data_IF_644577635520
#
_entry.id   IF_644577635520
#
_cell.length_a   1.000
_cell.length_b   1.000
_cell.length_c   1.000
_cell.angle_alpha   90.00
_cell.angle_beta   90.00
_cell.angle_gamma   90.00
#
_symmetry.space_group_name_H-M   'P 1'
#
loop_
_entity.id
_entity.type
_entity.pdbx_description
1 polymer ?
#
# COMPACT_ATOMS: atom_id res chain seq x y z
N UNK A 1 -18.59 20.60 -9.60
CA UNK A 1 -17.45 19.60 -10.64
C UNK A 1 -16.92 18.64 -9.47
N UNK A 2 -17.10 16.84 -10.44
CA UNK A 2 -16.37 15.66 -9.66
C UNK A 2 -15.25 15.70 -10.04
N UNK A 3 -14.54 15.19 -8.54
CA UNK A 3 -13.02 14.99 -9.10
C UNK A 3 -13.31 13.39 -9.05
N UNK A 4 -12.03 13.23 -10.05
CA UNK A 4 -11.31 11.69 -9.81
C UNK A 4 -11.00 11.22 -8.34
N UNK A 5 -10.89 10.12 -7.83
CA UNK A 5 -11.02 10.56 -6.03
C UNK A 5 -9.76 9.15 -5.99
N UNK A 6 -9.50 9.06 -5.07
CA UNK A 6 -8.67 7.85 -4.30
C UNK A 6 -9.41 7.85 -2.73
N UNK A 7 -9.86 6.45 -2.62
CA UNK A 7 -10.11 5.98 -1.51
C UNK A 7 -9.10 5.56 -0.71
N UNK A 8 -9.01 5.95 0.55
CA UNK A 8 -8.17 5.78 1.63
C UNK A 8 -8.49 4.95 2.84
N UNK A 9 -8.92 3.58 3.15
CA UNK A 9 -9.81 3.18 4.08
C UNK A 9 -8.31 3.18 5.63
N UNK A 10 -8.95 3.48 6.56
CA UNK A 10 -7.96 3.81 8.20
C UNK A 10 -8.49 2.66 8.88
N UNK A 11 -7.10 1.44 9.07
CA UNK A 11 -7.36 0.77 9.84
C UNK A 11 -7.00 1.02 11.71
N UNK A 12 -6.86 2.51 11.48
CA UNK A 12 -6.15 3.16 12.73
C UNK A 12 -4.93 3.28 13.04
N UNK A 13 -4.42 3.25 12.32
CA UNK A 13 -2.70 4.41 12.18
C UNK A 13 -3.14 5.58 12.17
N UNK A 14 -1.80 6.12 13.25
CA UNK A 14 -1.59 7.05 13.67
C UNK A 14 -0.92 8.06 12.43
N UNK A 15 -0.93 7.63 11.50
CA UNK A 15 -0.30 8.08 10.12
C UNK A 15 -1.32 7.84 9.46
N UNK A 16 -2.46 7.51 8.84
CA UNK A 16 -3.46 7.18 8.38
C UNK A 16 -3.87 8.91 7.51
N UNK A 17 -3.83 9.91 8.18
CA UNK A 17 -3.87 11.49 7.65
C UNK A 17 -2.82 11.62 7.17
N UNK A 18 -1.42 11.35 7.16
CA UNK A 18 -0.58 11.44 6.51
C UNK A 18 -0.23 11.00 5.22
N UNK A 19 -0.92 10.26 4.80
CA UNK A 19 -1.21 9.22 3.56
C UNK A 19 -1.82 10.65 2.71
N UNK A 20 -3.29 10.49 3.59
CA UNK A 20 -4.36 11.51 2.70
C UNK A 20 -3.51 12.66 2.54
N UNK A 21 -2.46 13.15 3.08
CA UNK A 21 -1.97 14.51 3.32
C UNK A 21 -0.59 14.26 1.55
N UNK A 22 -0.24 13.15 1.54
CA UNK A 22 0.74 12.95 0.84
C UNK A 22 0.29 13.05 -0.85
N UNK A 23 -0.80 12.91 -0.64
CA UNK A 23 -2.07 12.38 -1.62
C UNK A 23 -2.26 13.06 -2.30
N UNK A 24 -2.84 14.51 -1.23
CA UNK A 24 -2.94 16.34 -1.95
C UNK A 24 -2.43 16.57 -2.12
N UNK A 25 -0.77 16.37 -1.54
CA UNK A 25 0.26 16.82 -2.19
C UNK A 25 0.19 17.13 -3.53
N UNK A 26 -0.14 15.62 -4.18
CA UNK A 26 0.48 15.39 -5.82
C UNK A 26 -1.20 15.58 -6.37
N UNK A 27 -1.82 16.80 -5.89
CA UNK A 27 -3.00 17.12 -6.84
C UNK A 27 -4.22 16.40 -6.93
N UNK A 28 -4.10 15.16 -6.07
CA UNK A 28 -5.40 14.02 -6.28
C UNK A 28 -6.59 14.26 -5.14
N UNK A 29 -7.31 14.16 -5.27
CA UNK A 29 -8.85 14.04 -4.54
C UNK A 29 -8.54 13.08 -3.69
N UNK A 30 -8.49 12.77 -2.80
CA UNK A 30 -8.82 11.91 -1.44
C UNK A 30 -9.69 11.96 -0.39
N UNK A 31 -10.51 10.53 -0.12
CA UNK A 31 -11.25 10.71 1.24
C UNK A 31 -11.01 9.44 2.12
N UNK A 32 -10.86 9.92 3.57
CA UNK A 32 -10.55 8.96 4.16
C UNK A 32 -11.96 8.45 4.92
N UNK A 33 -12.31 7.24 4.76
CA UNK A 33 -13.04 6.24 5.58
C UNK A 33 -12.98 5.25 6.03
N UNK A 34 -13.42 4.41 7.52
CA UNK A 34 -13.29 3.62 8.17
C UNK A 34 -13.32 2.45 7.73
N UNK A 35 -12.52 1.47 7.62
CA UNK A 35 -12.16 -0.03 7.10
C UNK A 35 -13.16 -0.88 7.67
N UNK A 36 -14.47 -0.70 8.28
CA UNK A 36 -15.44 -1.24 8.14
C UNK A 36 -16.81 -0.93 7.88
N UNK A 37 -16.54 -0.37 6.55
CA UNK A 37 -17.34 0.21 5.61
C UNK A 37 -17.67 -0.76 5.11
N UNK A 38 -19.20 -1.16 4.11
CA UNK A 38 -19.46 -2.44 4.00
C UNK A 38 -18.85 -2.67 2.61
N UNK A 39 -19.36 -3.89 2.16
CA UNK A 39 -19.39 -4.36 0.30
C UNK A 39 -20.17 -3.18 -0.05
N UNK A 40 -21.36 -3.01 0.36
CA UNK A 40 -22.63 -2.21 -0.17
C UNK A 40 -22.49 -0.92 -0.41
N UNK A 41 -21.87 -0.13 0.54
CA UNK A 41 -20.87 1.15 0.88
C UNK A 41 -19.98 1.27 -0.10
N UNK A 42 -19.01 0.45 -0.55
CA UNK A 42 -17.83 0.36 -1.23
C UNK A 42 -18.57 0.12 -2.81
N UNK A 43 -19.45 -0.67 -3.05
CA UNK A 43 -19.68 -0.68 -4.58
C UNK A 43 -20.34 0.73 -4.81
N UNK A 44 -21.59 1.25 -4.33
CA UNK A 44 -22.17 2.74 -4.19
C UNK A 44 -21.15 3.45 -4.35
N UNK A 45 -20.08 3.85 -3.67
CA UNK A 45 -19.05 4.69 -3.63
C UNK A 45 -18.39 5.03 -4.55
N UNK A 46 -18.12 3.81 -5.65
CA UNK A 46 -17.40 3.85 -6.64
C UNK A 46 -18.41 3.53 -7.92
N UNK A 47 -19.71 3.80 -8.24
CA UNK A 47 -21.16 3.28 -9.02
C UNK A 47 -20.79 5.13 -10.30
N UNK A 48 -20.59 6.10 -9.33
CA UNK A 48 -19.85 6.84 -10.38
C UNK A 48 -19.10 6.88 -11.99
N UNK A 49 -18.13 6.31 -11.44
CA UNK A 49 -16.78 6.26 -12.10
C UNK A 49 -15.59 6.95 -11.84
N UNK A 50 -15.96 7.52 -10.60
CA UNK A 50 -14.95 8.45 -10.40
C UNK A 50 -13.77 7.93 -9.45
N UNK A 51 -14.09 6.79 -8.28
CA UNK A 51 -13.13 6.28 -7.81
C UNK A 51 -11.90 5.40 -8.43
N UNK A 52 -10.77 6.20 -8.43
CA UNK A 52 -9.70 5.44 -9.77
C UNK A 52 -8.37 4.88 -8.77
N UNK A 53 -8.69 4.22 -7.55
CA UNK A 53 -7.83 3.71 -6.69
C UNK A 53 -8.08 3.78 -5.31
N UNK A 54 -7.95 2.58 -4.91
CA UNK A 54 -7.51 2.91 -3.19
C UNK A 54 -6.03 2.61 -2.31
N UNK A 55 -6.40 3.31 -1.19
CA UNK A 55 -4.93 2.42 -0.28
C UNK A 55 -5.57 2.44 0.97
N UNK A 56 -4.82 0.89 1.75
CA UNK A 56 -5.34 0.51 2.62
C UNK A 56 -4.22 0.56 3.97
N UNK A 57 -4.33 1.61 4.88
CA UNK A 57 -3.49 2.06 5.61
C UNK A 57 -2.98 1.16 6.75
N UNK A 58 -1.87 1.48 7.46
CA UNK A 58 -1.56 0.71 8.59
C UNK A 58 -2.29 0.57 9.93
N UNK A 59 -2.20 -0.25 10.70
CA UNK A 59 -2.62 -0.14 11.54
C UNK A 59 -1.38 -0.73 13.21
N UNK A 60 -1.79 -0.47 14.41
CA UNK A 60 -0.90 -0.75 15.64
C UNK A 60 -1.15 -2.60 15.63
N UNK A 61 -2.17 -2.60 15.48
CA UNK A 61 -2.98 -4.18 15.66
C UNK A 61 -2.33 -5.24 14.82
N UNK A 62 -2.42 -6.17 15.36
CA UNK A 62 -2.00 -7.72 14.85
C UNK A 62 -3.55 -8.08 13.63
N UNK A 63 -3.11 -8.69 12.89
CA UNK A 63 -4.41 -9.74 11.81
C UNK A 63 -4.51 -10.54 12.67
N UNK A 64 -4.06 -11.22 13.56
CA UNK A 64 -4.61 -12.16 14.77
C UNK A 64 -4.88 -11.54 15.66
N UNK A 65 -4.72 -10.08 16.40
CA UNK A 65 -5.37 -9.67 17.24
C UNK A 65 -6.85 -9.27 17.14
N UNK A 66 -7.43 -8.79 15.96
CA UNK A 66 -8.35 -7.61 15.43
C UNK A 66 -9.01 -8.50 14.06
N UNK A 67 -10.08 -8.48 13.95
CA UNK A 67 -10.90 -8.68 12.67
C UNK A 67 -10.99 -7.96 11.77
N UNK A 68 -9.98 -6.42 12.01
CA UNK A 68 -10.12 -5.61 11.08
C UNK A 68 -9.83 -5.84 9.73
N UNK A 69 -10.62 -5.93 8.22
CA UNK A 69 -10.36 -6.35 7.12
C UNK A 69 -10.61 -5.30 6.42
N UNK A 70 -10.32 -5.26 5.18
CA UNK A 70 -10.83 -4.54 3.82
C UNK A 70 -12.18 -4.83 3.76
N UNK A 71 -12.96 -4.37 2.81
CA UNK A 71 -14.46 -4.99 2.34
C UNK A 71 -13.89 -5.72 1.27
N UNK A 72 -14.19 -6.90 1.05
CA UNK A 72 -14.42 -7.34 -0.06
C UNK A 72 -14.65 -7.17 -1.71
N UNK A 73 -15.24 -6.43 -1.43
CA UNK A 73 -15.90 -5.59 -2.83
C UNK A 73 -14.59 -4.91 -3.33
N UNK A 74 -13.54 -3.97 -2.28
CA UNK A 74 -12.71 -3.45 -2.65
C UNK A 74 -11.56 -4.19 -3.65
N UNK A 75 -11.19 -5.56 -3.42
CA UNK A 75 -10.72 -6.18 -4.54
C UNK A 75 -11.46 -6.85 -5.79
N UNK A 76 -12.71 -6.19 -5.84
CA UNK A 76 -13.58 -7.05 -7.00
C UNK A 76 -13.97 -5.58 -7.65
N UNK A 77 -13.43 -4.25 -7.44
CA UNK A 77 -13.59 -3.31 -8.23
C UNK A 77 -13.32 -2.69 -9.42
N UNK A 78 -12.36 -3.71 -9.58
CA UNK A 78 -10.83 -3.49 -11.08
C UNK A 78 -9.94 -2.19 -10.90
N UNK A 79 -10.38 -1.68 -9.76
CA UNK A 79 -8.83 -0.42 -9.46
C UNK A 79 -7.77 -0.62 -8.54
N UNK A 80 -6.96 -0.32 -8.96
CA UNK A 80 -5.93 -0.63 -8.58
C UNK A 80 -5.68 -0.45 -6.62
N UNK A 81 -5.46 -1.29 -5.89
CA UNK A 81 -5.13 -1.45 -4.46
C UNK A 81 -3.61 -1.28 -4.21
N UNK A 82 -3.83 -0.33 -3.30
CA UNK A 82 -1.92 -0.70 -2.71
C UNK A 82 -2.71 -0.87 -1.10
N UNK A 83 -1.68 -1.49 -0.56
CA UNK A 83 -1.41 -1.57 0.71
C UNK A 83 -0.16 -1.84 1.44
N UNK A 84 -0.65 -0.82 2.82
CA UNK A 84 0.51 -0.29 3.42
C UNK A 84 0.75 -0.94 4.79
N UNK A 85 1.55 -1.51 5.49
CA UNK A 85 1.93 -2.18 6.62
C UNK A 85 0.82 -3.16 6.94
N UNK A 86 0.05 -3.07 7.85
CA UNK A 86 -0.99 -4.17 7.60
C UNK A 86 -2.01 -3.82 6.72
N UNK A 87 -2.67 -2.95 5.83
CA UNK A 87 -3.03 -3.15 4.99
C UNK A 87 -2.09 -4.25 3.53
N UNK A 88 -1.10 -4.23 3.75
CA UNK A 88 -0.28 -5.75 2.92
C UNK A 88 -0.80 -7.12 3.60
N UNK A 89 -0.82 -6.63 4.97
CA UNK A 89 -1.18 -8.10 5.47
C UNK A 89 -2.66 -8.68 5.75
N UNK A 90 -3.38 -7.58 5.50
CA UNK A 90 -4.80 -7.70 5.42
C UNK A 90 -5.22 -8.44 4.28
N UNK A 91 -5.05 -7.91 3.04
CA UNK A 91 -4.29 -8.14 1.34
C UNK A 91 -4.06 -9.35 1.18
N UNK A 92 -2.94 -9.80 1.74
CA UNK A 92 -2.67 -11.05 1.48
C UNK A 92 -3.44 -12.36 2.43
N UNK A 93 -3.30 -11.85 3.34
CA UNK A 93 -4.47 -13.05 4.08
C UNK A 93 -5.73 -13.24 2.94
N UNK A 94 -6.43 -12.41 3.03
CA UNK A 94 -7.82 -12.24 2.06
C UNK A 94 -7.83 -12.58 0.84
N UNK A 95 -6.76 -12.71 0.36
CA UNK A 95 -6.50 -13.26 -0.88
C UNK A 95 -5.65 -14.23 -1.35
N UNK A 96 -5.61 -14.86 -0.22
CA UNK A 96 -4.98 -16.54 -0.19
C UNK A 96 -3.44 -16.71 0.23
N UNK A 97 -2.85 -15.45 0.67
CA UNK A 97 -1.25 -15.51 0.96
C UNK A 97 -1.53 -15.91 2.41
N UNK A 98 -0.33 -16.35 3.09
CA UNK A 98 -0.52 -16.16 4.34
C UNK A 98 0.40 -15.26 5.57
N UNK A 99 0.03 -14.81 6.54
CA UNK A 99 0.71 -13.80 7.98
C UNK A 99 1.11 -14.62 8.59
N UNK A 100 2.17 -14.47 9.38
CA UNK A 100 2.72 -15.47 11.03
C UNK A 100 3.29 -14.15 11.81
N UNK A 101 2.64 -14.28 12.90
CA UNK A 101 3.61 -13.68 14.00
C UNK A 101 5.24 -13.21 14.44
N UNK A 102 5.47 -12.34 14.06
CA UNK A 102 6.87 -12.05 14.42
C UNK A 102 6.91 -12.12 15.94
N UNK A 103 8.48 -13.27 15.85
CA UNK A 103 8.80 -13.13 17.33
C UNK A 103 9.64 -11.76 18.08
N UNK A 104 9.88 -10.92 16.92
CA UNK A 104 10.35 -9.87 17.67
C UNK A 104 9.66 -8.68 16.71
N UNK A 105 9.38 -7.70 16.62
CA UNK A 105 9.02 -5.81 16.37
C UNK A 105 10.37 -5.31 15.60
N UNK A 106 9.86 -4.80 14.33
CA UNK A 106 10.67 -4.61 13.81
C UNK A 106 10.09 -2.99 13.99
N UNK A 107 11.29 -2.09 14.12
CA UNK A 107 10.62 -0.29 14.28
C UNK A 107 11.89 0.39 13.68
N UNK A 108 12.23 0.85 12.82
CA UNK A 108 13.11 2.01 12.55
C UNK A 108 13.37 1.68 11.35
N UNK A 109 14.55 2.23 10.90
CA UNK A 109 15.41 2.38 9.45
C UNK A 109 15.59 1.17 8.70
N UNK A 110 15.57 0.91 7.71
CA UNK A 110 15.84 -0.40 6.66
C UNK A 110 16.44 -0.14 5.41
N UNK A 111 16.96 -0.94 5.08
CA UNK A 111 17.17 -0.59 3.72
C UNK A 111 16.96 -2.24 2.96
N UNK A 112 15.46 -2.07 2.04
CA UNK A 112 14.90 -2.83 1.17
C UNK A 112 15.30 -2.72 -0.05
N UNK A 113 15.70 -3.94 -0.55
CA UNK A 113 16.19 -4.58 -1.94
C UNK A 113 14.61 -4.25 -3.01
N UNK A 114 14.78 -3.54 -3.82
CA UNK A 114 13.83 -3.84 -4.61
C UNK A 114 14.02 -5.00 -5.57
N UNK A 115 13.11 -5.74 -5.93
CA UNK A 115 13.15 -6.83 -6.76
C UNK A 115 12.07 -6.87 -8.10
N UNK A 116 12.80 -6.97 -9.04
CA UNK A 116 11.72 -7.07 -10.41
C UNK A 116 11.86 -5.97 -10.78
N UNK A 117 10.26 -5.91 -12.08
CA UNK A 117 10.47 -4.44 -12.71
C UNK A 117 8.66 -4.05 -12.39
N UNK A 118 8.61 -3.84 -11.56
CA UNK A 118 7.00 -3.79 -11.35
C UNK A 118 6.68 -2.38 -11.49
N UNK A 119 5.64 -1.52 -12.15
CA UNK A 119 4.97 -0.54 -12.41
C UNK A 119 5.23 0.40 -11.40
N UNK A 120 5.37 -0.01 -10.04
CA UNK A 120 4.83 0.77 -8.74
C UNK A 120 6.42 1.12 -8.71
N UNK A 121 7.32 0.64 -8.47
CA UNK A 121 9.13 0.75 -7.96
C UNK A 121 9.89 1.06 -9.23
N UNK A 122 9.77 0.68 -10.46
CA UNK A 122 10.43 0.84 -11.54
C UNK A 122 11.46 1.93 -11.20
N UNK A 123 12.58 2.27 -11.51
CA UNK A 123 13.56 3.58 -11.39
C UNK A 123 13.34 4.17 -10.30
N UNK A 124 12.81 3.72 -8.94
CA UNK A 124 12.79 3.91 -7.85
C UNK A 124 13.61 3.66 -7.21
N UNK A 125 15.04 3.79 -6.70
CA UNK A 125 15.91 3.86 -5.59
C UNK A 125 16.72 4.93 -5.07
N UNK A 126 17.19 4.42 -3.79
CA UNK A 126 18.15 5.76 -2.97
C UNK A 126 19.11 5.67 -3.52
N UNK A 127 19.75 4.01 -3.93
CA UNK A 127 20.88 4.05 -4.53
C UNK A 127 20.84 2.33 -4.84
N UNK A 128 21.74 1.98 -5.53
CA UNK A 128 22.34 0.46 -6.45
C UNK A 128 23.64 -0.05 -5.80
N UNK A 129 23.19 -1.21 -5.43
CA UNK A 129 24.71 -1.98 -5.03
C UNK A 129 25.50 -2.38 -5.99
N UNK A 130 27.02 -2.60 -5.38
CA UNK A 130 28.02 -2.93 -6.49
C UNK A 130 26.89 -4.37 -8.05
N UNK A 131 26.08 -4.88 -7.14
CA UNK A 131 25.71 -5.90 -8.28
C UNK A 131 24.51 -5.65 -8.94
N UNK A 132 24.19 -4.22 -9.14
CA UNK A 132 23.49 -3.77 -9.80
C UNK A 132 21.77 -3.83 -9.13
N UNK A 133 21.43 -3.79 -7.80
CA UNK A 133 20.52 -4.17 -7.16
C UNK A 133 20.02 -2.70 -6.66
N UNK A 134 18.54 -2.24 -7.02
CA UNK A 134 18.28 -1.13 -6.23
C UNK A 134 17.54 -1.26 -4.74
N UNK A 135 18.04 -0.20 -4.40
CA UNK A 135 18.20 -0.46 -2.80
C UNK A 135 17.15 1.10 -1.99
N UNK A 136 16.34 0.90 -1.08
CA UNK A 136 15.03 1.96 -0.59
C UNK A 136 15.50 2.00 0.57
N UNK A 137 15.89 2.88 1.35
CA UNK A 137 15.58 3.68 2.95
C UNK A 137 14.40 3.84 3.11
N UNK A 138 14.09 3.04 4.15
CA UNK A 138 12.69 2.67 4.05
C UNK A 138 12.58 2.74 6.33
N UNK A 139 11.32 3.73 6.22
CA UNK A 139 10.62 2.86 7.61
C UNK A 139 9.79 1.73 8.09
N UNK A 140 10.44 1.14 8.49
CA UNK A 140 9.42 0.17 8.91
C UNK A 140 8.91 -0.32 10.19
N UNK A 141 7.76 -0.60 10.53
CA UNK A 141 6.99 -0.61 12.01
C UNK A 141 6.08 -1.86 11.70
N UNK A 142 6.71 -2.73 12.47
CA UNK A 142 5.80 -4.32 12.05
C UNK A 142 6.02 -5.35 12.99
N UNK A 143 5.19 -6.19 13.84
CA UNK A 143 5.25 -7.24 14.35
C UNK A 143 5.25 -8.47 13.36
N UNK A 144 4.13 -8.70 12.52
CA UNK A 144 3.20 -9.55 11.90
C UNK A 144 4.25 -9.62 10.39
N UNK A 145 4.35 -10.19 9.59
CA UNK A 145 5.03 -10.02 8.30
C UNK A 145 4.19 -11.52 7.46
N UNK A 146 4.15 -11.23 6.16
CA UNK A 146 3.73 -11.84 5.04
C UNK A 146 4.61 -13.02 4.95
N UNK A 147 4.26 -13.97 5.19
CA UNK A 147 5.41 -15.12 4.73
C UNK A 147 4.96 -16.00 3.67
N UNK A 148 3.66 -15.65 2.80
CA UNK A 148 3.45 -16.87 1.54
C UNK A 148 2.21 -15.50 0.67
N UNK A 149 3.11 -15.50 -0.58
CA UNK A 149 2.31 -15.06 -1.47
C UNK A 149 1.03 -15.34 -1.50
N UNK A 150 -0.54 -14.24 -1.69
CA UNK A 150 -1.30 -15.02 -2.23
C UNK A 150 -1.18 -15.40 -4.23
N UNK A 151 -1.98 -16.52 -4.71
CA UNK A 151 -2.18 -16.60 -5.94
C UNK A 151 -2.50 -15.42 -6.70
N UNK A 152 -0.89 -15.30 -8.32
CA UNK A 152 -1.15 -14.37 -9.03
C UNK A 152 -0.15 -13.08 -8.55
N UNK A 153 0.36 -13.22 -7.72
CA UNK A 153 1.40 -12.13 -6.97
C UNK A 153 2.32 -12.14 -6.94
N UNK A 154 3.50 -11.51 -7.02
CA UNK A 154 5.69 -12.08 -7.10
C UNK A 154 6.01 -10.65 -6.19
N UNK A 155 7.28 -11.06 -5.53
CA UNK A 155 7.37 -10.62 -5.15
C UNK A 155 8.28 -9.13 -6.08
N UNK A 156 8.11 -7.85 -4.82
CA UNK A 156 8.85 -6.55 -5.07
C UNK A 156 9.44 -6.36 -4.62
N UNK A 157 9.50 -6.38 -3.13
CA UNK A 157 10.61 -5.72 -2.30
C UNK A 157 10.77 -6.87 -0.86
N UNK A 158 12.50 -6.85 -0.82
CA UNK A 158 12.66 -7.94 0.63
C UNK A 158 13.89 -7.85 1.17
N UNK A 159 13.83 -7.28 2.51
CA UNK A 159 14.85 -8.30 3.26
C UNK A 159 15.23 -8.71 4.05
N UNK A 160 16.50 -9.11 4.55
CA UNK A 160 17.11 -10.60 4.95
C UNK A 160 15.64 -10.67 6.61
N UNK A 161 15.46 -10.34 6.92
CA UNK A 161 14.01 -10.01 8.36
C UNK A 161 12.82 -9.80 8.03
N UNK A 162 12.86 -9.45 6.84
CA UNK A 162 11.17 -9.40 6.20
C UNK A 162 12.09 -10.24 4.56
N UNK A 163 11.65 -11.03 4.17
CA UNK A 163 11.88 -11.75 2.75
C UNK A 163 10.63 -11.32 2.09
N UNK A 164 9.36 -10.92 2.31
CA UNK A 164 8.10 -10.45 1.44
C UNK A 164 8.15 -9.05 2.15
N UNK A 165 9.10 -7.74 1.80
CA UNK A 165 8.47 -6.56 2.32
C UNK A 165 7.53 -5.50 0.91
N UNK A 166 7.46 -6.39 0.15
CA UNK A 166 6.77 -5.87 -0.69
C UNK A 166 5.80 -7.53 -2.03
N UNK A 167 5.15 -6.98 -2.75
CA UNK A 167 4.55 -7.90 -3.36
C UNK A 167 3.30 -6.95 -4.16
N UNK A 168 3.19 -7.58 -5.60
CA UNK A 168 2.64 -6.84 -6.58
C UNK A 168 1.54 -8.43 -7.55
N UNK A 169 0.58 -8.12 -8.05
CA UNK A 169 0.15 -8.70 -9.03
C UNK A 169 -0.35 -7.67 -10.24
N UNK A 170 -0.02 -7.66 -11.13
CA UNK A 170 0.17 -6.36 -11.91
C UNK A 170 -1.07 -6.55 -13.11
N UNK A 171 -1.28 -7.91 -13.01
CA UNK A 171 -2.52 -7.97 -14.16
C UNK A 171 -3.58 -7.31 -13.44
N UNK A 172 -3.59 -7.45 -12.15
CA UNK A 172 -4.94 -6.44 -11.26
C UNK A 172 -4.98 -5.72 -10.88
N UNK A 173 -3.21 -5.07 -10.55
CA UNK A 173 -2.65 -3.49 -10.41
C UNK A 173 -2.72 -3.39 -8.73
N UNK A 174 -2.95 -4.39 -8.01
CA UNK A 174 -2.52 -4.75 -6.63
C UNK A 174 -1.63 -4.76 -6.36
N UNK A 175 -1.43 -3.81 -5.20
CA UNK A 175 0.79 -3.47 -4.82
C UNK A 175 0.35 -2.97 -3.31
N UNK A 176 1.61 -3.87 -2.61
CA UNK A 176 1.55 -3.45 -1.22
C UNK A 176 3.36 -3.63 -0.75
N UNK A 177 3.01 -2.45 0.45
CA UNK A 177 4.60 -2.68 1.20
C UNK A 177 4.28 -2.49 2.53
N UNK A 178 5.28 -3.19 2.93
CA UNK A 178 5.56 -3.73 4.41
C UNK A 178 5.56 -2.52 5.39
N UNK A 179 6.68 -1.28 4.23
CA UNK A 179 7.00 -0.32 5.34
C UNK A 179 6.26 1.10 4.85
N UNK A 180 6.40 2.04 5.36
CA UNK A 180 5.63 3.37 5.12
C UNK A 180 5.90 4.31 4.56
N UNK A 181 5.61 4.65 3.37
CA UNK A 181 5.95 5.40 2.13
C UNK A 181 5.57 6.78 2.28
N UNK A 182 4.76 7.26 3.51
CA UNK A 182 4.19 8.71 3.43
C UNK A 182 5.00 9.35 4.51
N UNK A 183 5.41 8.38 5.30
CA UNK A 183 6.42 9.14 6.52
C UNK A 183 8.08 9.82 5.75
N UNK A 184 8.33 10.76 6.52
CA UNK A 184 9.75 11.19 5.56
C UNK A 184 11.09 10.64 5.93
N UNK A 185 11.00 9.44 6.77
CA UNK A 185 11.64 8.33 6.97
C UNK A 185 11.96 7.71 5.90
N UNK A 186 11.03 7.40 4.95
CA UNK A 186 11.02 6.51 3.79
C UNK A 186 11.33 7.52 2.84
N UNK A 187 12.63 7.58 2.11
CA UNK A 187 13.26 8.64 1.10
C UNK A 187 12.46 9.06 0.03
N UNK A 188 12.22 7.86 -0.23
CA UNK A 188 11.29 7.46 -1.89
C UNK A 188 9.93 7.56 -1.60
N UNK A 189 9.54 7.83 -0.54
CA UNK A 189 8.10 7.29 -0.13
C UNK A 189 7.05 8.61 -1.01
N UNK A 190 7.55 9.43 -1.25
CA UNK A 190 6.65 10.80 -1.96
C UNK A 190 6.74 9.82 -3.49
N UNK A 191 7.67 9.83 -4.28
CA UNK A 191 7.57 9.23 -5.62
C UNK A 191 7.02 7.86 -5.84
N UNK A 192 7.11 6.97 -4.38
CA UNK A 192 6.12 5.52 -4.69
C UNK A 192 4.65 6.08 -4.90
N UNK A 193 4.20 6.80 -3.81
CA UNK A 193 3.09 7.14 -3.85
C UNK A 193 2.08 8.32 -4.77
N UNK A 194 3.03 9.17 -5.38
CA UNK A 194 3.09 9.77 -6.47
C UNK A 194 2.70 9.40 -7.58
N UNK A 195 3.74 8.04 -7.93
CA UNK A 195 3.85 6.82 -9.29
C UNK A 195 2.28 6.29 -8.92
N UNK A 196 1.53 5.72 -7.59
CA UNK A 196 0.30 4.87 -7.41
C UNK A 196 -0.65 5.47 -8.09
N UNK A 197 -0.96 7.04 -7.40
CA UNK A 197 -2.40 7.75 -7.58
C UNK A 197 -1.97 8.11 -9.18
N UNK A 198 -0.57 8.52 -9.45
CA UNK A 198 -1.23 9.29 -10.90
C UNK A 198 -0.75 8.54 -11.91
N UNK A 199 0.10 7.41 -11.77
CA UNK A 199 0.61 6.60 -12.61
C UNK A 199 -0.52 5.69 -13.08
N UNK A 200 -0.19 4.60 -11.87
CA UNK A 200 -1.02 3.41 -11.88
C UNK A 200 -2.56 3.55 -11.69
N UNK A 201 -2.82 4.20 -10.82
CA UNK A 201 -4.62 5.29 -10.88
C UNK A 201 -4.93 5.65 -12.13
N UNK A 202 -4.26 6.12 -12.70
CA UNK A 202 -4.44 7.32 -13.54
C UNK A 202 -5.16 8.63 -13.64
N UNK A 203 -5.19 9.27 -12.23
CA UNK A 203 -5.96 10.09 -12.00
C UNK A 203 -4.81 11.27 -12.58
N UNK A 204 -6.24 12.47 -12.42
CA UNK A 204 -5.44 13.96 -12.97
C UNK A 204 -4.97 14.65 -11.60
N UNK A 205 -3.48 15.51 -11.92
CA UNK A 205 -3.25 16.30 -11.02
C UNK A 205 -4.49 17.67 -11.35
N UNK A 206 -5.28 17.61 -10.73
CA UNK A 206 -6.43 18.77 -11.21
C UNK A 206 -7.06 19.63 -9.71
N UNK A 207 -6.40 18.69 -8.72
CA UNK A 207 -7.20 18.87 -7.61
C UNK A 207 -6.05 20.11 -6.46
N UNK A 208 -6.92 21.48 -5.82
CA UNK A 208 -5.97 22.62 -5.07
C UNK A 208 -6.16 22.64 -4.12
N UNK A 209 -5.48 22.07 -3.02
CA UNK A 209 -5.74 22.21 -1.59
C UNK A 209 -6.29 24.19 -0.91
#
# INVERSE_FOLDING_TARGET
MQHQKILILDFGSQVTQLIARRVREAHVYCEVHPCDVTDEWVRDYAKDGQLKGVILSGSHASVYEVDDKAPDAVFALGVPVLGICYGMQTMAQQLGGKVEAGHTREFGYAEVRARGHTALLKDIADFTTAEGHGMLKVWMSHGDKVTELPPGFKLMASTDSCPIAGMADEARRFYAVQFHPEVTHTLQGRALLERFVLGICGTRADWIM
#
